data_IF_627051551375
#
_entry.id   IF_627051551375
#
_cell.length_a   1.000
_cell.length_b   1.000
_cell.length_c   1.000
_cell.angle_alpha   90.00
_cell.angle_beta   90.00
_cell.angle_gamma   90.00
#
_symmetry.space_group_name_H-M   'P 1'
#
loop_
_entity.id
_entity.type
_entity.pdbx_description
1 polymer ?
#
# COMPACT_ATOMS: atom_id res chain seq x y z
N UNK A 1 -1.53 -7.29 -8.09
CA UNK A 1 -2.21 -8.14 -7.08
C UNK A 1 -3.47 -7.85 -6.41
N UNK A 2 -2.89 -6.44 -5.36
CA UNK A 2 -3.82 -5.61 -4.49
C UNK A 2 -5.25 -5.12 -5.28
N UNK A 3 -4.94 -5.13 -6.53
CA UNK A 3 -5.68 -4.00 -7.24
C UNK A 3 -6.70 -5.12 -8.51
N UNK A 4 -6.56 -6.63 -8.38
CA UNK A 4 -7.19 -7.24 -8.87
C UNK A 4 -8.65 -8.04 -8.17
N UNK A 5 -8.41 -8.02 -6.76
CA UNK A 5 -9.63 -8.42 -5.91
C UNK A 5 -10.03 -6.53 -4.75
N UNK A 6 -11.46 -6.37 -5.10
CA UNK A 6 -12.32 -5.18 -4.95
C UNK A 6 -12.29 -5.22 -3.26
N UNK A 7 -12.17 -5.71 -2.56
CA UNK A 7 -12.06 -6.21 -1.19
C UNK A 7 -10.74 -6.02 -0.70
N UNK A 8 -10.08 -6.64 -1.54
CA UNK A 8 -8.48 -7.17 -0.67
C UNK A 8 -7.60 -5.57 -0.21
N UNK A 9 -7.90 -4.46 -1.12
CA UNK A 9 -7.65 -3.50 -0.92
C UNK A 9 -7.58 -2.68 0.27
N UNK A 10 -9.34 -2.57 0.35
CA UNK A 10 -10.10 -2.59 1.70
C UNK A 10 -9.83 -2.87 2.89
N UNK A 11 -9.31 -4.28 2.79
CA UNK A 11 -9.20 -4.85 3.87
C UNK A 11 -7.66 -5.11 4.18
N UNK A 12 -6.86 -4.61 3.54
CA UNK A 12 -5.07 -4.56 3.90
C UNK A 12 -5.24 -2.95 4.18
N UNK A 13 -5.99 -2.40 3.98
CA UNK A 13 -5.65 -0.62 4.36
C UNK A 13 -6.65 -1.09 6.22
N UNK A 14 -7.22 -1.32 6.13
CA UNK A 14 -7.97 -2.03 7.74
C UNK A 14 -7.06 -2.47 8.68
N UNK A 15 -6.23 -3.21 7.92
CA UNK A 15 -5.11 -4.00 8.49
C UNK A 15 -4.17 -3.22 9.01
N UNK A 16 -3.64 -2.51 7.87
CA UNK A 16 -2.63 -1.10 8.50
C UNK A 16 -3.32 -0.12 9.48
N UNK A 17 -4.23 0.23 9.37
CA UNK A 17 -5.07 0.95 10.19
C UNK A 17 -4.84 0.07 11.55
N UNK A 18 -5.61 -0.74 12.00
CA UNK A 18 -5.07 -1.65 13.11
C UNK A 18 -4.12 -1.76 14.20
N UNK A 19 -2.77 -1.36 12.78
CA UNK A 19 -1.57 -1.23 13.39
C UNK A 19 -1.45 0.34 13.69
N UNK A 20 -2.12 1.50 13.55
CA UNK A 20 -2.02 3.10 13.62
C UNK A 20 -1.29 2.82 12.71
N UNK A 21 -1.53 2.61 11.45
CA UNK A 21 -0.54 3.17 9.97
C UNK A 21 -1.60 3.73 9.29
N UNK A 22 -1.23 4.79 8.28
CA UNK A 22 -2.19 5.66 7.56
C UNK A 22 -2.27 4.58 6.21
N UNK A 23 -3.69 4.48 5.54
CA UNK A 23 -3.84 3.57 4.41
C UNK A 23 -2.79 3.57 3.37
N UNK A 24 -2.71 2.48 2.54
CA UNK A 24 -1.71 2.87 1.66
C UNK A 24 -2.41 4.24 0.07
N UNK A 25 -0.71 4.34 0.14
CA UNK A 25 -1.08 5.65 -0.79
C UNK A 25 -0.93 5.76 -2.06
N UNK A 26 -1.20 6.38 -3.24
CA UNK A 26 0.06 6.63 -4.18
C UNK A 26 1.53 6.62 -4.28
N UNK A 27 1.96 7.71 -3.34
CA UNK A 27 3.23 8.20 -3.31
C UNK A 27 4.10 6.82 -2.35
N UNK A 28 2.97 5.81 -1.87
CA UNK A 28 4.26 4.75 -1.40
C UNK A 28 4.16 4.23 -2.72
N UNK A 29 4.50 4.23 -3.79
CA UNK A 29 4.79 3.25 -5.18
C UNK A 29 5.91 4.09 -5.60
N UNK A 30 7.34 3.19 -5.60
CA UNK A 30 8.08 4.01 -6.66
C UNK A 30 8.10 4.05 -7.90
N UNK A 31 7.34 3.23 -9.05
CA UNK A 31 6.91 2.70 -10.15
C UNK A 31 6.05 3.87 -10.42
N UNK A 32 5.62 4.92 -11.88
CA UNK A 32 5.13 6.00 -12.13
C UNK A 32 3.66 5.23 -12.64
N UNK A 33 3.71 3.81 -13.38
CA UNK A 33 2.79 2.73 -13.54
C UNK A 33 2.12 2.45 -12.62
N UNK A 34 2.84 1.99 -11.71
CA UNK A 34 1.53 1.87 -10.19
C UNK A 34 1.08 2.40 -9.64
N UNK A 35 2.15 3.86 -9.44
CA UNK A 35 0.98 4.88 -9.25
C UNK A 35 0.22 5.60 -9.97
N UNK A 36 -0.15 5.45 -10.72
CA UNK A 36 -0.97 6.08 -12.10
C UNK A 36 -2.52 5.23 -11.94
N UNK A 37 -2.23 3.86 -11.96
CA UNK A 37 -2.94 2.76 -11.93
C UNK A 37 -3.43 2.86 -10.38
N UNK A 38 -3.32 3.25 -9.34
CA UNK A 38 -3.46 3.11 -8.27
C UNK A 38 -4.68 4.44 -7.81
N UNK A 39 -3.71 5.79 -8.33
CA UNK A 39 -4.72 6.66 -8.14
C UNK A 39 -6.17 6.50 -9.02
N UNK A 40 -5.88 5.83 -10.42
CA UNK A 40 -7.25 5.67 -11.64
C UNK A 40 -7.93 4.56 -10.34
N UNK A 41 -7.23 3.52 -9.51
CA UNK A 41 -8.56 2.75 -8.66
C UNK A 41 -9.37 3.89 -7.32
N UNK A 42 -7.94 4.94 -6.86
CA UNK A 42 -8.48 5.31 -5.83
C UNK A 42 -10.35 6.82 -6.04
N UNK A 43 -9.84 7.08 -7.28
CA UNK A 43 -10.51 8.12 -7.89
C UNK A 43 -12.16 7.59 -8.44
N UNK A 44 -11.87 6.28 -8.30
CA UNK A 44 -13.52 5.43 -8.49
C UNK A 44 -14.97 5.49 -7.95
N UNK A 45 -15.70 5.52 -7.95
CA UNK A 45 -17.13 5.32 -7.18
C UNK A 45 -17.52 4.35 -6.53
N UNK A 46 -17.94 4.34 -5.09
CA UNK A 46 -18.40 3.26 -4.18
C UNK A 46 -19.23 2.25 -5.28
N UNK A 47 -20.02 2.36 -5.91
CA UNK A 47 -20.90 1.84 -6.73
C UNK A 47 -20.32 0.95 -7.74
N UNK A 48 -19.62 1.25 -8.48
CA UNK A 48 -18.85 0.48 -9.22
C UNK A 48 -18.00 -1.08 -8.40
N UNK A 49 -18.02 -1.90 -9.32
CA UNK A 49 -17.44 -2.90 -9.36
C UNK A 49 -16.21 -2.97 -10.27
N UNK A 50 -14.94 -2.13 -9.83
CA UNK A 50 -13.78 -2.07 -10.94
C UNK A 50 -13.70 -3.25 -12.04
N UNK A 51 -13.75 -3.58 -12.82
CA UNK A 51 -13.65 -4.41 -13.65
C UNK A 51 -11.73 -4.44 -14.11
N UNK A 52 -11.23 -5.03 -14.95
CA UNK A 52 -10.40 -4.94 -15.45
C UNK A 52 -10.50 -4.21 -16.67
N UNK A 53 -11.54 -4.33 -17.44
CA UNK A 53 -12.33 -3.44 -18.44
C UNK A 53 -12.24 -1.85 -18.14
N UNK A 54 -12.89 -1.74 -16.71
CA UNK A 54 -12.85 -0.45 -16.67
C UNK A 54 -11.46 0.18 -16.81
N UNK A 55 -10.46 -0.02 -16.09
CA UNK A 55 -9.34 0.24 -16.05
C UNK A 55 -8.61 0.07 -17.41
N UNK A 56 -8.72 -1.34 -18.08
CA UNK A 56 -7.98 -0.87 -19.58
C UNK A 56 -8.74 0.49 -20.07
N UNK A 57 -9.88 0.73 -19.81
CA UNK A 57 -10.19 1.98 -20.81
C UNK A 57 -9.52 3.46 -20.07
N UNK A 58 -9.54 3.28 -19.25
CA UNK A 58 -8.55 4.51 -18.43
C UNK A 58 -7.22 4.47 -18.31
N UNK A 59 -6.41 3.60 -18.36
CA UNK A 59 -5.19 3.86 -18.25
C UNK A 59 -4.55 3.96 -19.64
N UNK A 60 -3.04 4.45 -19.50
CA UNK A 60 -2.08 4.35 -20.77
C UNK A 60 -1.78 2.90 -21.14
N UNK A 61 -1.76 2.05 -22.82
CA UNK A 61 -1.74 1.08 -23.03
C UNK A 61 -0.64 0.26 -22.34
N UNK A 62 0.67 1.21 -22.25
CA UNK A 62 1.79 0.75 -21.72
C UNK A 62 1.77 0.19 -19.97
N UNK A 63 0.24 0.99 -19.39
CA UNK A 63 0.16 0.36 -17.88
C UNK A 63 -0.85 -1.18 -18.90
N UNK A 64 -1.87 -1.23 -19.35
CA UNK A 64 -2.92 -1.49 -19.39
C UNK A 64 -2.25 -3.26 -19.60
N UNK A 65 -1.00 -3.21 -20.18
CA UNK A 65 -0.51 -4.41 -20.81
C UNK A 65 0.35 -4.67 -19.51
N UNK A 66 0.92 -4.38 -19.11
CA UNK A 66 1.36 -4.71 -17.57
C UNK A 66 0.29 -5.18 -16.03
N UNK A 67 -1.09 -4.20 -16.25
CA UNK A 67 -2.38 -5.41 -15.56
C UNK A 67 -2.69 -6.41 -16.12
N UNK A 68 -2.96 -6.76 -17.36
CA UNK A 68 -2.54 -8.14 -18.00
C UNK A 68 -1.92 -9.19 -17.33
N UNK A 69 -0.78 -9.17 -17.74
CA UNK A 69 0.54 -9.53 -16.89
C UNK A 69 0.57 -9.85 -15.36
N UNK A 70 0.21 -8.60 -14.66
CA UNK A 70 -0.33 -8.96 -12.94
C UNK A 70 -1.40 -9.82 -12.70
N UNK A 71 -2.27 -9.60 -13.28
CA UNK A 71 -3.59 -10.81 -13.28
C UNK A 71 -3.62 -12.03 -13.91
N UNK A 72 -2.51 -12.30 -14.69
CA UNK A 72 -2.13 -13.88 -15.34
C UNK A 72 -1.26 -14.70 -14.00
N UNK A 73 -0.27 -13.46 -13.39
CA UNK A 73 0.51 -13.72 -12.15
C UNK A 73 -0.40 -14.11 -10.94
N UNK A 74 -1.70 -14.09 -11.26
CA UNK A 74 -2.34 -13.77 -9.85
C UNK A 74 -2.36 -16.33 -9.28
N UNK A 75 -2.26 -16.52 -8.62
CA UNK A 75 -1.63 -17.88 -7.84
C UNK A 75 -2.83 -18.05 -7.19
N UNK A 76 -3.55 -19.19 -6.74
CA UNK A 76 -4.49 -19.59 -6.15
C UNK A 76 -4.57 -19.58 -4.65
N UNK A 77 -3.98 -18.72 -4.49
CA UNK A 77 -3.92 -18.31 -2.83
C UNK A 77 -4.99 -17.80 -1.63
N UNK A 78 -4.86 -18.43 -0.89
CA UNK A 78 -6.65 -18.13 0.17
C UNK A 78 -6.25 -16.46 0.44
N UNK A 79 -7.74 -15.99 0.64
CA UNK A 79 -8.18 -14.39 0.99
C UNK A 79 -7.11 -13.83 2.14
N UNK A 80 -6.84 -14.63 2.88
CA UNK A 80 -5.93 -14.27 4.49
C UNK A 80 -4.57 -14.29 3.90
N UNK A 81 -4.23 -15.03 2.60
CA UNK A 81 -2.74 -15.12 2.24
C UNK A 81 -2.51 -14.11 1.43
N UNK A 82 -3.48 -13.35 0.44
CA UNK A 82 -3.23 -12.54 0.11
C UNK A 82 -3.19 -11.07 0.85
N UNK A 83 -4.14 -11.27 2.23
CA UNK A 83 -4.42 -9.64 2.49
C UNK A 83 -2.80 -9.69 3.61
N UNK A 84 -2.16 -10.96 3.29
CA UNK A 84 -0.94 -10.51 4.61
C UNK A 84 0.13 -10.30 3.58
N UNK A 85 0.00 -10.73 2.41
CA UNK A 85 0.99 -10.31 1.14
C UNK A 85 1.08 -9.15 1.13
N UNK A 86 0.00 -8.12 0.34
CA UNK A 86 -0.88 -7.59 0.41
C UNK A 86 -0.27 -6.00 1.83
N UNK A 87 -0.15 -6.35 2.73
CA UNK A 87 0.50 -5.77 4.15
C UNK A 87 1.65 -5.88 4.18
N UNK A 88 2.57 -7.10 4.21
CA UNK A 88 3.66 -7.15 4.00
C UNK A 88 4.42 -6.34 2.76
N UNK A 89 3.35 -6.26 1.33
CA UNK A 89 4.42 -5.06 0.44
C UNK A 89 3.45 -3.49 0.80
N UNK A 90 2.66 -3.86 0.83
CA UNK A 90 2.70 -2.29 2.11
C UNK A 90 4.02 -1.61 2.36
N UNK A 91 4.23 -2.36 4.19
CA UNK A 91 5.20 -2.11 4.63
C UNK A 91 6.57 -2.32 4.43
N UNK A 92 6.97 -2.93 3.21
CA UNK A 92 8.22 -2.99 2.54
C UNK A 92 8.40 -1.87 1.62
N UNK A 93 7.14 -1.16 0.84
CA UNK A 93 7.44 -0.11 -0.14
C UNK A 93 7.26 1.13 0.90
N UNK A 94 6.89 1.50 2.06
CA UNK A 94 7.12 2.12 2.75
C UNK A 94 8.71 2.19 3.17
N UNK A 95 8.99 1.35 3.79
CA UNK A 95 10.50 0.85 4.40
C UNK A 95 11.77 1.43 3.46
N UNK A 96 11.47 1.16 2.30
CA UNK A 96 12.52 1.19 1.34
C UNK A 96 11.95 2.95 0.92
N UNK A 97 10.84 3.20 0.83
CA UNK A 97 10.91 4.92 0.22
C UNK A 97 10.98 5.99 1.58
N UNK A 98 11.14 5.49 2.63
CA UNK A 98 11.36 6.11 4.11
C UNK A 98 13.48 5.88 3.98
N UNK A 99 14.11 4.82 3.64
CA UNK A 99 15.31 4.66 3.73
C UNK A 99 16.04 5.70 2.29
N UNK A 100 15.40 5.50 1.39
CA UNK A 100 15.45 6.81 0.44
C UNK A 100 15.27 8.16 0.66
N UNK A 101 14.85 8.29 1.32
CA UNK A 101 14.59 9.58 1.94
C UNK A 101 15.60 10.38 2.89
N UNK A 102 15.80 8.99 4.04
CA UNK A 102 16.92 8.86 4.58
C UNK A 102 18.14 9.44 4.04
N UNK A 103 18.47 8.77 2.81
CA UNK A 103 19.71 9.02 2.25
C UNK A 103 19.66 10.48 1.90
N UNK A 104 18.34 10.86 1.04
CA UNK A 104 18.57 12.11 0.39
C UNK A 104 18.48 13.41 1.53
N UNK A 105 17.83 13.08 2.92
CA UNK A 105 18.43 14.21 4.03
C UNK A 105 19.84 14.19 4.19
N UNK A 106 20.02 13.43 4.22
CA UNK A 106 21.47 13.26 5.27
C UNK A 106 22.68 14.09 3.79
N UNK A 107 22.55 14.01 2.86
CA UNK A 107 23.02 14.61 1.75
C UNK A 107 22.88 15.98 1.91
N UNK A 108 21.72 16.66 1.80
CA UNK A 108 21.06 17.65 1.81
C UNK A 108 21.67 18.39 3.78
N UNK A 109 21.86 17.52 4.56
CA UNK A 109 22.32 18.16 5.57
C UNK A 109 24.32 18.44 5.29
N UNK A 110 24.89 17.49 4.65
CA UNK A 110 25.91 17.72 4.52
C UNK A 110 26.04 18.77 3.77
N UNK A 111 25.41 19.19 2.53
CA UNK A 111 25.38 20.24 1.70
C UNK A 111 25.12 21.22 2.79
N UNK A 112 24.21 21.31 3.20
CA UNK A 112 23.72 22.62 3.91
C UNK A 112 24.98 22.90 5.07
N UNK A 113 25.76 21.77 6.09
CA UNK A 113 26.99 21.89 6.59
C UNK A 113 28.00 22.43 5.92
N UNK A 114 28.23 22.12 4.53
CA UNK A 114 29.35 22.47 3.74
C UNK A 114 29.27 24.12 3.26
N UNK A 115 28.10 24.64 3.11
CA UNK A 115 27.55 26.45 2.69
C UNK A 115 27.57 26.93 3.93
N UNK A 116 27.31 26.34 5.46
CA UNK A 116 27.27 27.24 6.16
C UNK A 116 26.03 27.68 6.25
N UNK A 117 24.56 26.85 6.01
CA UNK A 117 23.41 27.05 5.78
C UNK A 117 22.84 26.72 7.37
N UNK A 118 21.75 27.06 7.48
CA UNK A 118 20.84 27.17 8.97
C UNK A 118 19.72 25.41 8.74
N UNK A 119 19.71 25.94 7.47
CA UNK A 119 18.48 24.63 7.62
C UNK A 119 19.03 23.19 7.80
N UNK A 120 20.30 23.19 8.59
CA UNK A 120 20.70 21.49 8.89
C UNK A 120 19.52 21.90 10.49
N UNK A 121 19.34 22.44 11.01
CA UNK A 121 18.78 21.94 12.38
C UNK A 121 17.37 21.08 12.02
N UNK A 122 16.73 21.61 11.01
CA UNK A 122 15.32 21.35 10.14
C UNK A 122 15.31 19.99 9.50
N UNK A 123 16.86 19.73 8.73
CA UNK A 123 16.91 18.44 7.76
C UNK A 123 17.42 17.43 8.82
N UNK A 124 18.02 17.56 10.56
CA UNK A 124 17.72 16.91 11.48
C UNK A 124 16.60 16.12 11.90
N UNK A 125 16.05 17.71 12.30
CA UNK A 125 14.41 16.58 12.42
C UNK A 125 13.89 15.99 11.64
N UNK A 126 13.78 16.28 10.73
CA UNK A 126 12.98 15.43 9.59
C UNK A 126 14.15 13.92 9.78
N UNK A 127 15.11 13.78 9.80
CA UNK A 127 15.83 12.58 9.72
C UNK A 127 15.80 11.86 10.72
N UNK A 128 15.43 12.74 11.98
CA UNK A 128 14.41 11.82 13.25
C UNK A 128 13.54 11.40 13.20
N UNK A 129 12.43 11.99 12.48
CA UNK A 129 10.84 11.54 12.43
C UNK A 129 10.81 10.53 11.26
N UNK A 130 11.75 10.73 10.38
CA UNK A 130 12.27 9.31 8.99
C UNK A 130 12.49 8.24 9.88
N UNK A 131 13.90 8.03 10.84
CA UNK A 131 14.09 7.46 11.37
C UNK A 131 13.19 6.38 12.27
N UNK A 132 12.42 6.99 13.37
CA UNK A 132 11.34 6.84 14.05
C UNK A 132 9.71 6.05 13.16
N UNK A 133 9.75 6.37 12.05
CA UNK A 133 8.77 6.12 11.07
C UNK A 133 9.22 4.80 10.36
N UNK A 134 10.43 4.36 10.27
CA UNK A 134 10.84 2.79 10.07
C UNK A 134 11.16 2.23 11.11
N UNK A 135 11.44 2.45 12.13
CA UNK A 135 11.59 1.69 13.56
C UNK A 135 9.80 1.05 13.59
N UNK A 136 8.69 2.05 13.73
CA UNK A 136 7.65 1.53 13.71
C UNK A 136 7.09 0.23 12.27
N UNK A 137 7.40 1.17 11.09
CA UNK A 137 7.51 -0.35 9.88
C UNK A 137 8.16 -1.25 10.46
N UNK A 138 9.45 -1.62 10.84
CA UNK A 138 10.07 -2.45 11.11
C UNK A 138 9.19 -3.81 12.38
N UNK A 139 8.76 -2.68 13.40
CA UNK A 139 7.82 -3.44 14.33
C UNK A 139 6.80 -4.17 14.43
N UNK A 140 6.18 -3.05 12.66
CA UNK A 140 4.88 -3.79 12.42
C UNK A 140 5.32 -5.35 11.36
N UNK A 141 6.58 -5.73 11.01
CA UNK A 141 6.91 -6.29 9.85
C UNK A 141 7.44 -7.48 10.89
N UNK A 142 8.17 -7.91 12.55
CA UNK A 142 8.18 -8.19 12.85
C UNK A 142 6.91 -8.80 13.70
N UNK A 143 6.06 -8.18 14.35
CA UNK A 143 5.04 -8.38 15.14
C UNK A 143 4.38 -9.87 14.08
N UNK A 144 4.30 -10.20 12.99
CA UNK A 144 3.46 -11.30 12.28
C UNK A 144 1.91 -11.09 12.44
N UNK A 145 1.67 -10.30 13.68
CA UNK A 145 0.09 -10.45 14.04
C UNK A 145 -1.07 -9.84 12.94
N UNK A 146 -1.30 -10.78 11.83
CA UNK A 146 -2.24 -10.32 11.19
C UNK A 146 -3.73 -11.25 10.73
N UNK A 147 -3.40 -12.05 11.62
CA UNK A 147 -4.49 -13.42 11.57
C UNK A 147 -5.77 -13.35 12.19
N UNK A 148 -5.66 -12.15 12.62
CA UNK A 148 -7.33 -11.40 13.77
C UNK A 148 -8.38 -11.21 13.37
N UNK A 149 -8.01 -10.31 12.13
CA UNK A 149 -9.14 -9.77 11.28
C UNK A 149 -10.15 -10.18 11.12
N UNK A 150 -10.94 -10.29 12.31
CA UNK A 150 -12.53 -10.89 12.37
C UNK A 150 -13.19 -10.51 10.99
N UNK A 151 -13.44 -11.22 9.76
CA UNK A 151 -14.00 -10.99 8.84
C UNK A 151 -15.68 -11.54 9.02
N UNK A 152 -16.23 -10.36 9.02
CA UNK A 152 -17.77 -11.09 8.89
C UNK A 152 -17.77 -11.98 8.08
N UNK A 153 -18.38 -13.49 8.55
CA UNK A 153 -18.83 -14.38 7.71
C UNK A 153 -19.81 -13.96 7.42
N UNK A 154 -20.11 -13.53 6.00
CA UNK A 154 -21.71 -13.42 5.42
C UNK A 154 -22.18 -14.68 5.50
N UNK A 155 -22.82 -15.20 7.36
CA UNK A 155 -23.79 -16.35 7.55
C UNK A 155 -24.98 -15.71 6.40
N UNK A 156 -25.10 -15.73 5.41
CA UNK A 156 -26.44 -14.70 4.96
C UNK A 156 -27.31 -16.24 5.05
N UNK A 157 -28.12 -16.04 5.44
CA UNK A 157 -28.97 -17.25 5.90
C UNK A 157 -29.44 -17.82 4.68
N UNK A 158 -29.72 -19.15 4.87
CA UNK A 158 -30.82 -20.23 3.87
C UNK A 158 -31.76 -20.21 5.03
N UNK A 159 -32.44 -19.03 5.42
CA UNK A 159 -34.13 -19.33 5.83
C UNK A 159 -34.76 -19.61 4.93
N UNK A 160 -35.02 -21.28 4.65
CA UNK A 160 -35.99 -21.74 3.22
C UNK A 160 -36.57 -22.92 3.52
N UNK A 161 -36.82 -22.72 4.53
CA UNK A 161 -38.51 -23.98 5.17
C UNK A 161 -39.61 -23.47 4.53
N UNK A 162 -40.65 -23.85 4.25
CA UNK A 162 -41.87 -23.30 3.63
C UNK A 162 -42.07 -23.94 2.02
N UNK A 163 -42.48 -24.61 1.63
CA UNK A 163 -44.22 -25.43 1.56
C UNK A 163 -43.29 -27.37 0.70
#
# INVERSE_FOLDING_TARGET
>A
MLLARDRLLGQVNQALAEMDLSPLQAQDFNDPAHRTLFQAWERKEPRSVPDAAWLRERLPDSVADRLETLQAALQDLAEEQWIREGVQTALRLRERNLRQMGAELRMLIQEAEEEGRRETTDYGQTLEENARAILQIQQALRARRWGAVAFPTNAGGYGGKSE
#
